data_IF_187944850790
#
_entry.id   IF_187944850790
#
_cell.length_a   1.000
_cell.length_b   1.000
_cell.length_c   1.000
_cell.angle_alpha   90.00
_cell.angle_beta   90.00
_cell.angle_gamma   90.00
#
_symmetry.space_group_name_H-M   'P 1'
#
loop_
_entity.id
_entity.type
_entity.pdbx_description
1 polymer ?
#
# COMPACT_ATOMS: atom_id res chain seq x y z
N UNK A 1 14.76 -26.27 -8.47
CA UNK A 1 15.70 -27.47 -7.69
C UNK A 1 15.23 -28.70 -7.90
N UNK A 2 16.02 -29.74 -7.77
CA UNK A 2 15.55 -31.72 -7.86
C UNK A 2 14.78 -31.71 -6.75
N UNK A 3 15.07 -30.87 -5.45
CA UNK A 3 14.60 -30.65 -4.18
C UNK A 3 13.12 -30.72 -4.25
N UNK A 4 13.05 -29.61 -5.00
CA UNK A 4 11.67 -28.83 -4.82
C UNK A 4 10.25 -29.95 -5.28
N UNK A 5 10.75 -30.99 -5.93
CA UNK A 5 9.87 -31.77 -6.39
C UNK A 5 10.07 -33.06 -5.95
N UNK A 6 10.44 -33.46 -4.90
CA UNK A 6 10.28 -34.38 -3.30
C UNK A 6 9.39 -33.66 -2.38
N UNK A 7 8.93 -35.03 -1.92
CA UNK A 7 8.45 -34.70 -0.52
C UNK A 7 9.44 -33.23 0.47
N UNK A 8 8.34 -33.20 1.33
CA UNK A 8 8.45 -32.00 2.61
C UNK A 8 9.42 -32.38 3.61
N UNK A 9 9.82 -33.81 3.88
CA UNK A 9 10.57 -34.18 4.44
C UNK A 9 12.25 -34.49 4.30
N UNK A 10 11.86 -34.20 2.63
CA UNK A 10 13.30 -33.99 2.07
C UNK A 10 13.66 -32.96 1.32
N UNK A 11 13.33 -31.85 1.92
CA UNK A 11 13.51 -30.42 1.39
C UNK A 11 14.78 -30.33 2.15
N UNK A 12 15.94 -29.67 2.15
CA UNK A 12 16.90 -28.83 2.73
C UNK A 12 16.06 -28.60 4.26
N UNK A 13 16.10 -29.05 5.35
CA UNK A 13 15.60 -28.52 6.47
C UNK A 13 16.19 -27.40 7.04
N UNK A 14 16.38 -26.11 7.11
CA UNK A 14 17.48 -25.22 7.38
C UNK A 14 17.67 -25.27 8.94
N UNK A 15 18.39 -26.13 9.33
CA UNK A 15 19.29 -25.62 10.67
C UNK A 15 19.92 -24.41 10.12
N UNK A 16 19.03 -23.16 10.23
CA UNK A 16 19.31 -21.95 10.63
C UNK A 16 19.42 -21.32 12.08
N UNK A 17 20.90 -22.25 12.64
CA UNK A 17 21.45 -22.04 13.76
C UNK A 17 21.47 -20.47 13.04
N UNK A 18 20.76 -19.81 13.56
CA UNK A 18 21.31 -17.89 13.86
C UNK A 18 22.98 -17.81 14.63
N UNK A 19 23.32 -18.31 14.12
CA UNK A 19 24.57 -17.52 13.97
C UNK A 19 24.54 -16.38 13.72
N UNK A 20 24.81 -15.06 15.28
CA UNK A 20 24.51 -13.75 14.44
C UNK A 20 25.08 -13.25 13.88
N UNK A 21 24.08 -13.59 12.50
CA UNK A 21 24.53 -12.50 11.27
C UNK A 21 24.09 -11.42 10.97
N UNK A 22 24.47 -10.54 11.45
CA UNK A 22 24.38 -9.41 11.66
C UNK A 22 23.41 -8.99 10.24
N UNK A 23 22.38 -9.08 10.07
CA UNK A 23 21.88 -8.50 8.91
C UNK A 23 21.09 -7.23 8.63
N UNK A 24 21.73 -6.33 7.70
CA UNK A 24 22.17 -4.77 7.76
C UNK A 24 20.84 -4.29 7.47
N UNK A 25 19.40 -4.98 7.25
CA UNK A 25 18.10 -4.63 7.05
C UNK A 25 17.28 -4.83 8.11
N UNK A 26 17.69 -5.19 9.56
CA UNK A 26 17.33 -5.43 10.86
C UNK A 26 17.42 -4.09 11.14
N UNK A 27 18.06 -2.86 10.80
CA UNK A 27 18.32 -1.76 11.43
C UNK A 27 17.44 -0.57 10.98
N UNK A 28 16.83 -0.73 12.45
CA UNK A 28 15.71 0.55 12.97
C UNK A 28 16.56 1.92 12.37
N UNK A 29 17.20 1.90 11.49
CA UNK A 29 18.50 3.55 11.60
C UNK A 29 17.22 4.41 11.45
N UNK A 30 16.95 5.56 12.37
CA UNK A 30 15.95 6.76 12.43
C UNK A 30 17.07 7.51 12.01
N UNK A 31 17.49 7.52 10.56
CA UNK A 31 18.09 8.41 9.60
C UNK A 31 17.49 9.72 10.24
N UNK A 32 17.77 10.16 11.59
CA UNK A 32 17.23 11.98 11.85
C UNK A 32 18.65 12.20 11.05
N UNK A 33 18.81 12.67 9.95
CA UNK A 33 19.46 13.77 9.47
C UNK A 33 19.42 13.97 7.81
N UNK A 34 18.60 15.74 7.98
CA UNK A 34 18.70 16.07 6.60
C UNK A 34 17.72 16.45 5.77
N UNK A 35 16.49 16.37 6.11
CA UNK A 35 15.20 16.45 5.25
C UNK A 35 15.07 17.95 5.64
N UNK A 36 15.76 18.73 4.38
CA UNK A 36 15.74 19.76 4.18
C UNK A 36 14.09 19.49 4.01
N UNK A 37 13.29 20.47 5.20
CA UNK A 37 11.77 20.80 4.97
C UNK A 37 11.07 21.10 4.02
N UNK A 38 10.89 19.75 2.55
CA UNK A 38 10.46 19.76 1.73
C UNK A 38 9.04 20.01 1.46
N UNK A 39 8.33 21.16 1.07
CA UNK A 39 7.22 21.91 1.46
C UNK A 39 6.41 20.46 1.48
N UNK A 40 5.59 21.00 2.86
CA UNK A 40 4.97 19.75 2.98
C UNK A 40 3.09 19.55 2.31
N UNK A 41 3.76 19.46 0.89
CA UNK A 41 2.81 19.21 -0.24
C UNK A 41 3.23 18.42 -1.62
N UNK A 42 4.57 18.33 -1.40
CA UNK A 42 5.10 17.73 -2.69
C UNK A 42 3.94 17.12 -3.55
N UNK A 43 2.91 16.71 -2.62
CA UNK A 43 1.86 15.59 -3.78
C UNK A 43 1.15 16.78 -4.80
N UNK A 44 1.32 18.11 -4.82
CA UNK A 44 0.60 18.52 -5.77
C UNK A 44 1.42 18.84 -7.16
N UNK A 45 2.69 19.09 -6.69
CA UNK A 45 4.14 18.79 -7.95
C UNK A 45 4.45 17.13 -8.45
N UNK A 46 3.76 16.69 -7.60
CA UNK A 46 4.07 15.16 -8.19
C UNK A 46 3.30 14.65 -8.85
N UNK A 47 1.95 15.09 -9.63
CA UNK A 47 0.82 15.27 -10.73
C UNK A 47 1.01 16.42 -11.65
N UNK A 48 1.41 15.76 -13.29
CA UNK A 48 1.46 16.80 -14.28
C UNK A 48 0.02 17.30 -14.12
N UNK A 49 -1.09 17.05 -13.75
CA UNK A 49 -2.38 17.43 -13.91
C UNK A 49 -2.90 17.25 -12.49
N UNK A 50 -3.66 17.95 -12.19
CA UNK A 50 -4.62 18.28 -11.03
C UNK A 50 -5.84 16.96 -11.01
N UNK A 51 -6.34 16.98 -12.40
CA UNK A 51 -7.48 15.70 -12.74
C UNK A 51 -7.01 14.90 -12.21
N UNK A 52 -5.25 14.28 -12.50
CA UNK A 52 -4.93 13.42 -12.10
C UNK A 52 -4.78 12.71 -10.52
N UNK A 53 -4.24 13.48 -9.88
CA UNK A 53 -4.54 13.63 -8.26
C UNK A 53 -5.80 13.35 -7.81
N UNK A 54 -6.93 14.20 -8.06
CA UNK A 54 -7.83 13.92 -8.11
C UNK A 54 -8.48 12.57 -7.85
N UNK A 55 -7.93 11.93 -9.04
CA UNK A 55 -8.66 10.24 -9.21
C UNK A 55 -7.92 8.86 -8.02
N UNK A 56 -6.42 9.50 -8.34
CA UNK A 56 -5.73 8.45 -7.34
C UNK A 56 -6.01 9.02 -6.30
N UNK A 57 -6.40 10.22 -4.99
CA UNK A 57 -6.88 10.46 -4.29
C UNK A 57 -8.64 9.86 -3.44
N UNK A 58 -8.71 9.79 -5.06
CA UNK A 58 -10.47 8.95 -5.19
C UNK A 58 -10.18 7.56 -4.89
N UNK A 59 -9.37 6.64 -5.87
CA UNK A 59 -9.16 5.68 -5.53
C UNK A 59 -8.76 5.62 -4.06
N UNK A 60 -7.67 5.91 -3.35
CA UNK A 60 -7.34 5.69 -2.01
C UNK A 60 -8.27 6.11 -1.32
N UNK A 61 -9.20 6.96 -1.33
CA UNK A 61 -10.11 6.83 -0.47
C UNK A 61 -11.10 5.58 -0.51
N UNK A 62 -11.65 5.76 -1.25
CA UNK A 62 -12.00 4.43 -1.86
C UNK A 62 -11.74 2.86 -1.27
N UNK A 63 -10.18 2.41 -1.32
CA UNK A 63 -9.75 1.52 -0.83
C UNK A 63 -9.77 1.31 0.37
N UNK A 64 -9.66 2.60 1.11
CA UNK A 64 -9.61 2.79 2.74
C UNK A 64 -10.66 2.59 3.41
N UNK A 65 -11.97 2.90 2.61
CA UNK A 65 -13.75 2.75 2.48
C UNK A 65 -13.81 1.01 2.35
N UNK A 66 -13.08 0.50 1.42
CA UNK A 66 -13.40 -0.82 0.97
C UNK A 66 -12.65 -1.75 2.25
N UNK A 67 -11.31 -1.14 2.60
CA UNK A 67 -10.75 -1.97 3.62
C UNK A 67 -11.68 -2.11 5.04
N UNK A 68 -12.24 -0.81 5.84
CA UNK A 68 -12.95 -0.60 6.45
C UNK A 68 -13.64 -1.18 6.56
N UNK A 69 -14.62 -1.82 5.63
CA UNK A 69 -16.09 -2.85 5.21
C UNK A 69 -15.32 -3.99 5.28
N UNK A 70 -14.61 -4.34 4.51
CA UNK A 70 -13.89 -5.98 4.64
C UNK A 70 -13.55 -6.09 5.86
N UNK A 71 -12.92 -5.44 6.60
CA UNK A 71 -12.32 -5.81 8.13
C UNK A 71 -13.71 -6.49 8.56
N UNK A 72 -15.24 -5.88 8.69
CA UNK A 72 -16.22 -6.70 9.05
C UNK A 72 -16.45 -7.69 8.34
N UNK A 73 -15.89 -7.63 6.78
CA UNK A 73 -17.07 -9.59 6.34
C UNK A 73 -15.50 -10.12 5.89
N UNK A 74 -14.77 -9.96 6.83
CA UNK A 74 -13.57 -11.19 6.18
C UNK A 74 -14.33 -12.63 7.20
N UNK A 75 -15.07 -12.49 7.80
CA UNK A 75 -16.24 -13.63 8.57
C UNK A 75 -16.78 -14.26 7.00
N UNK A 76 -16.93 -13.83 5.72
CA UNK A 76 -17.93 -14.28 5.01
C UNK A 76 -17.56 -13.85 3.48
N UNK A 77 -17.26 -14.66 3.01
CA UNK A 77 -17.26 -14.81 1.43
C UNK A 77 -15.87 -15.06 0.70
N UNK A 78 -15.17 -16.26 0.30
CA UNK A 78 -14.31 -16.78 -0.41
C UNK A 78 -15.17 -16.22 -1.99
N UNK A 79 -14.91 -15.38 -2.63
CA UNK A 79 -15.76 -15.36 -4.40
C UNK A 79 -14.56 -14.60 -4.92
N UNK A 80 -14.17 -15.87 -5.49
CA UNK A 80 -12.62 -15.33 -6.69
C UNK A 80 -13.17 -14.77 -8.42
N UNK A 81 -14.08 -14.13 -7.75
CA UNK A 81 -14.51 -12.83 -9.05
C UNK A 81 -13.37 -12.30 -9.29
N UNK A 82 -12.73 -12.20 -10.43
CA UNK A 82 -11.94 -10.95 -10.71
C UNK A 82 -12.16 -9.65 -10.43
N UNK A 83 -12.05 -9.40 -9.56
CA UNK A 83 -12.75 -7.90 -9.26
C UNK A 83 -12.87 -6.39 -10.09
N UNK A 84 -13.30 -6.55 -11.34
CA UNK A 84 -13.83 -5.61 -12.13
C UNK A 84 -13.45 -4.39 -11.41
N UNK A 85 -13.03 -3.40 -11.87
CA UNK A 85 -12.74 -1.75 -10.88
C UNK A 85 -13.38 -1.15 -11.23
N UNK A 86 -14.61 -0.85 -10.77
CA UNK A 86 -15.77 0.03 -11.20
C UNK A 86 -15.06 1.53 -11.12
N UNK A 87 -15.55 2.07 -12.18
CA UNK A 87 -15.05 3.70 -12.39
C UNK A 87 -15.38 4.38 -11.51
N UNK A 88 -14.31 5.64 -11.25
CA UNK A 88 -14.72 6.73 -10.19
C UNK A 88 -16.07 7.64 -10.41
N UNK A 89 -16.87 7.45 -9.55
CA UNK A 89 -18.46 8.12 -9.21
C UNK A 89 -18.37 9.27 -9.52
N UNK A 90 -18.56 10.22 -9.53
CA UNK A 90 -18.63 12.04 -9.62
C UNK A 90 -18.77 12.14 -8.39
N UNK A 91 -19.34 11.88 -7.15
CA UNK A 91 -19.44 11.91 -5.76
C UNK A 91 -17.51 11.41 -5.13
N UNK A 92 -17.09 10.52 -5.48
CA UNK A 92 -15.80 10.21 -5.06
C UNK A 92 -14.67 11.36 -5.88
N UNK A 93 -15.29 11.82 -7.07
CA UNK A 93 -13.67 12.74 -7.34
C UNK A 93 -14.33 14.14 -6.70
N UNK A 94 -15.37 14.79 -6.17
CA UNK A 94 -15.82 15.93 -5.89
C UNK A 94 -15.38 15.81 -4.50
N UNK A 95 -15.67 14.41 -3.39
CA UNK A 95 -15.45 14.86 -2.51
C UNK A 95 -13.56 14.60 -2.27
N UNK A 96 -12.80 14.32 -3.64
CA UNK A 96 -11.26 13.96 -3.60
C UNK A 96 -10.64 15.42 -3.76
N UNK A 97 -11.52 15.95 -4.42
CA UNK A 97 -10.95 17.22 -4.96
C UNK A 97 -11.52 18.21 -3.72
N UNK A 98 -12.51 18.44 -2.88
CA UNK A 98 -12.68 19.50 -1.53
C UNK A 98 -11.31 18.51 -0.73
N UNK A 99 -11.38 17.73 -0.61
CA UNK A 99 -9.90 17.05 0.24
C UNK A 99 -8.53 17.50 0.17
N UNK A 100 -8.48 17.46 -1.39
CA UNK A 100 -7.17 18.59 -1.67
C UNK A 100 -7.10 20.06 -1.61
N UNK A 101 -8.50 20.73 -2.18
CA UNK A 101 -8.68 22.09 -1.28
C UNK A 101 -8.31 22.46 -0.13
N UNK A 102 -8.76 21.49 0.65
CA UNK A 102 -8.75 21.99 2.40
C UNK A 102 -7.26 21.48 2.61
N UNK A 103 -6.44 20.74 2.22
CA UNK A 103 -4.78 20.83 2.32
C UNK A 103 -4.09 21.45 1.92
N UNK A 104 -4.50 23.02 1.49
CA UNK A 104 -3.67 23.81 1.03
C UNK A 104 -4.28 25.31 1.23
N UNK A 105 -5.01 25.61 2.13
CA UNK A 105 -6.34 26.72 2.94
C UNK A 105 -5.62 26.30 4.19
#
# INVERSE_FOLDING_TARGET
PSWLKLNENEWPSENFHTSDIELPEGRVAALVSGIEAKPQYDIFNRFSKFSRLIRVVAFCHRFTKNCKIKGIKMLHVNNKDSVKVQPLTIEELEQSRIALVRLVQ
#
